data_IF_264980374994
#
_entry.id   IF_264980374994
#
_cell.length_a   1.000
_cell.length_b   1.000
_cell.length_c   1.000
_cell.angle_alpha   90.00
_cell.angle_beta   90.00
_cell.angle_gamma   90.00
#
_symmetry.space_group_name_H-M   'P 1'
#
loop_
_entity.id
_entity.type
_entity.pdbx_description
1 polymer ?
#
# COMPACT_ATOMS: atom_id res chain seq x y z
N UNK A 1 -15.26 -14.04 -70.92
CA UNK A 1 -15.04 -14.64 -69.44
C UNK A 1 -14.23 -14.11 -68.63
N UNK A 2 -14.85 -13.75 -67.80
CA UNK A 2 -14.81 -13.60 -66.06
C UNK A 2 -13.99 -12.84 -65.76
N UNK A 3 -13.79 -11.99 -65.98
CA UNK A 3 -12.73 -10.40 -65.21
C UNK A 3 -13.48 -9.98 -63.87
N UNK A 4 -14.77 -10.70 -63.86
CA UNK A 4 -15.47 -10.01 -62.42
C UNK A 4 -15.61 -10.91 -61.58
N UNK A 5 -15.35 -12.12 -61.42
CA UNK A 5 -14.88 -13.47 -60.67
C UNK A 5 -13.85 -13.25 -59.44
N UNK A 6 -12.81 -12.84 -60.16
CA UNK A 6 -11.49 -12.54 -59.53
C UNK A 6 -11.31 -11.25 -58.66
N UNK A 7 -12.20 -10.26 -59.22
CA UNK A 7 -12.32 -8.85 -58.54
C UNK A 7 -13.50 -9.32 -56.90
N UNK A 8 -14.29 -9.93 -57.41
CA UNK A 8 -15.33 -9.98 -56.29
C UNK A 8 -14.11 -11.36 -55.25
N UNK A 9 -13.39 -11.97 -55.43
CA UNK A 9 -12.95 -13.37 -54.82
C UNK A 9 -11.61 -12.08 -53.73
N UNK A 10 -11.46 -11.41 -54.66
CA UNK A 10 -10.09 -10.36 -54.04
C UNK A 10 -10.16 -9.34 -52.95
N UNK A 11 -11.40 -8.57 -53.29
CA UNK A 11 -12.56 -7.79 -52.05
C UNK A 11 -13.07 -8.70 -50.96
N UNK A 12 -13.76 -9.93 -50.92
CA UNK A 12 -13.95 -10.91 -50.62
C UNK A 12 -12.46 -11.29 -49.37
N UNK A 13 -11.69 -11.57 -49.87
CA UNK A 13 -10.08 -11.89 -49.08
C UNK A 13 -9.98 -10.61 -48.24
N UNK A 14 -9.68 -9.45 -48.75
CA UNK A 14 -9.46 -8.33 -47.67
C UNK A 14 -10.74 -8.00 -47.02
N UNK A 15 -11.67 -8.41 -47.14
CA UNK A 15 -12.41 -8.06 -46.40
C UNK A 15 -12.69 -8.65 -44.79
N UNK A 16 -12.54 -10.35 -45.37
CA UNK A 16 -11.71 -10.93 -43.99
C UNK A 16 -11.23 -10.11 -43.05
N UNK A 17 -9.87 -9.83 -44.05
CA UNK A 17 -8.70 -9.94 -43.62
C UNK A 17 -8.82 -9.02 -42.22
N UNK A 18 -9.63 -7.39 -42.97
CA UNK A 18 -9.69 -6.50 -42.04
C UNK A 18 -10.74 -6.13 -40.93
N UNK A 19 -11.71 -7.08 -41.20
CA UNK A 19 -12.85 -7.77 -40.39
C UNK A 19 -11.23 -8.31 -39.03
N UNK A 20 -10.51 -9.92 -39.32
CA UNK A 20 -10.21 -10.59 -38.54
C UNK A 20 -9.11 -9.80 -37.50
N UNK A 21 -8.59 -8.35 -38.08
CA UNK A 21 -7.58 -7.56 -37.99
C UNK A 21 -8.81 -6.52 -36.37
N UNK A 22 -9.00 -6.10 -36.88
CA UNK A 22 -10.61 -5.51 -36.28
C UNK A 22 -10.79 -6.49 -34.83
N UNK A 23 -11.30 -7.19 -35.52
CA UNK A 23 -11.74 -8.01 -34.04
C UNK A 23 -10.66 -8.64 -33.01
N UNK A 24 -9.63 -8.59 -33.83
CA UNK A 24 -8.05 -9.15 -32.51
C UNK A 24 -7.57 -7.83 -32.00
N UNK A 25 -7.70 -6.56 -32.45
CA UNK A 25 -7.48 -5.15 -31.94
C UNK A 25 -8.14 -5.19 -30.88
N UNK A 26 -9.44 -5.10 -30.95
CA UNK A 26 -10.65 -4.85 -29.86
C UNK A 26 -10.56 -6.04 -28.66
N UNK A 27 -10.41 -7.18 -28.93
CA UNK A 27 -10.05 -8.23 -28.06
C UNK A 27 -8.79 -7.77 -27.23
N UNK A 28 -7.67 -7.45 -27.97
CA UNK A 28 -6.11 -6.86 -27.13
C UNK A 28 -6.43 -5.68 -26.31
N UNK A 29 -7.26 -4.67 -26.81
CA UNK A 29 -7.93 -3.18 -26.24
C UNK A 29 -8.80 -3.64 -24.75
N UNK A 30 -9.43 -4.37 -24.87
CA UNK A 30 -10.75 -5.47 -23.38
C UNK A 30 -9.50 -5.91 -22.50
N UNK A 31 -8.94 -6.61 -23.45
CA UNK A 31 -8.10 -7.17 -22.70
C UNK A 31 -7.02 -6.37 -21.51
N UNK A 32 -6.15 -5.66 -22.13
CA UNK A 32 -5.26 -4.36 -21.48
C UNK A 32 -6.58 -3.75 -20.43
N UNK A 33 -7.53 -3.02 -20.71
CA UNK A 33 -8.61 -2.56 -19.63
C UNK A 33 -8.47 -3.47 -18.84
N UNK A 34 -8.94 -4.75 -18.81
CA UNK A 34 -9.23 -5.48 -18.31
C UNK A 34 -8.54 -5.67 -16.92
N UNK A 35 -6.86 -6.02 -17.02
CA UNK A 35 -5.70 -6.43 -16.61
C UNK A 35 -5.56 -5.24 -15.84
N UNK A 36 -5.60 -3.87 -16.28
CA UNK A 36 -5.81 -2.22 -15.87
C UNK A 36 -6.31 -2.33 -14.40
N UNK A 37 -7.90 -2.66 -14.39
CA UNK A 37 -8.46 -2.52 -13.30
C UNK A 37 -8.23 -3.78 -12.10
N UNK A 38 -7.98 -4.41 -13.01
CA UNK A 38 -7.87 -6.03 -11.64
C UNK A 38 -6.13 -5.55 -10.79
N UNK A 39 -5.43 -4.74 -11.60
CA UNK A 39 -4.33 -4.45 -10.72
C UNK A 39 -4.49 -3.37 -9.77
N UNK A 40 -5.31 -2.43 -9.94
CA UNK A 40 -5.59 -1.37 -9.34
C UNK A 40 -6.14 -1.68 -8.40
N UNK A 41 -7.01 -2.95 -8.63
CA UNK A 41 -7.66 -3.81 -7.10
C UNK A 41 -7.00 -4.11 -6.18
N UNK A 42 -5.93 -5.14 -6.67
CA UNK A 42 -5.02 -5.97 -5.74
C UNK A 42 -4.29 -4.83 -5.12
N UNK A 43 -3.57 -3.99 -5.66
CA UNK A 43 -3.03 -2.87 -5.03
C UNK A 43 -3.71 -2.31 -3.97
N UNK A 44 -4.79 -2.22 -4.18
CA UNK A 44 -5.85 -1.62 -2.72
C UNK A 44 -5.84 -2.59 -2.11
N UNK A 45 -6.58 -3.70 -2.33
CA UNK A 45 -6.32 -4.72 -1.13
C UNK A 45 -5.19 -4.68 -0.37
N UNK A 46 -4.20 -5.16 -1.13
CA UNK A 46 -2.44 -5.21 -0.45
C UNK A 46 -2.53 -4.07 0.57
N UNK A 47 -2.75 -2.59 0.30
CA UNK A 47 -2.63 -1.65 1.25
C UNK A 47 -3.59 -1.42 2.33
N UNK A 48 -4.67 -2.19 2.23
CA UNK A 48 -5.87 -2.16 3.29
C UNK A 48 -5.32 -3.70 4.06
N UNK A 49 -4.72 -4.53 3.56
CA UNK A 49 -4.07 -5.08 4.43
C UNK A 49 -2.77 -4.99 5.14
N UNK A 50 -1.46 -3.83 4.53
CA UNK A 50 -0.73 -3.12 5.52
C UNK A 50 -1.72 -2.17 6.15
N UNK A 51 -2.42 -1.92 6.07
CA UNK A 51 -3.31 -0.52 6.96
C UNK A 51 -3.88 -1.72 8.11
N UNK A 52 -4.41 -2.67 7.89
CA UNK A 52 -4.46 -3.70 9.34
C UNK A 52 -3.52 -4.12 9.98
N UNK A 53 -2.12 -4.57 9.61
CA UNK A 53 -1.11 -4.74 9.93
C UNK A 53 -0.33 -3.63 10.91
N UNK A 54 -0.42 -2.41 10.00
CA UNK A 54 -0.20 -1.35 11.33
C UNK A 54 -0.79 -1.18 12.15
N UNK A 55 -2.10 -1.28 12.05
CA UNK A 55 -2.95 -0.72 12.99
C UNK A 55 -3.05 -1.78 14.22
N UNK A 56 -2.51 -3.22 13.94
CA UNK A 56 -2.50 -4.44 15.19
C UNK A 56 -0.85 -3.72 15.26
N UNK A 57 -0.18 -3.82 14.89
CA UNK A 57 0.94 -3.02 15.30
C UNK A 57 1.41 -2.34 16.04
N UNK A 58 0.87 -0.92 16.05
CA UNK A 58 0.39 0.07 16.80
C UNK A 58 0.02 0.04 18.05
N UNK A 59 -1.51 -1.09 17.83
CA UNK A 59 -2.22 -1.53 19.09
C UNK A 59 -1.70 -2.10 19.85
N UNK A 60 -0.38 -3.36 19.64
CA UNK A 60 0.43 -4.27 20.37
C UNK A 60 1.00 -3.45 20.55
N UNK A 61 2.34 -2.25 20.07
CA UNK A 61 2.76 -1.60 20.39
C UNK A 61 2.46 -0.75 22.24
N UNK A 62 1.44 -0.41 21.82
CA UNK A 62 0.70 0.59 23.30
C UNK A 62 0.61 -0.45 24.76
N UNK A 63 0.11 -1.98 24.26
CA UNK A 63 -0.16 -2.46 25.25
C UNK A 63 1.33 -2.80 25.86
N UNK A 64 2.04 -3.14 25.00
CA UNK A 64 3.60 -3.22 25.57
C UNK A 64 4.43 -2.19 26.33
N UNK A 65 3.83 -1.09 25.74
CA UNK A 65 4.22 0.17 26.14
C UNK A 65 3.41 0.54 28.20
N UNK A 66 1.90 -0.21 27.95
CA UNK A 66 1.31 0.10 29.43
C UNK A 66 2.08 -0.92 30.24
N UNK A 67 2.28 -2.58 29.52
CA UNK A 67 2.82 -3.29 30.28
C UNK A 67 4.24 -3.14 31.02
N UNK A 68 5.40 -2.22 30.39
CA UNK A 68 6.22 -2.57 30.60
C UNK A 68 6.62 -0.77 31.92
N UNK A 69 5.04 -0.30 31.86
CA UNK A 69 5.25 0.75 32.95
C UNK A 69 5.32 2.43 32.13
N UNK A 70 5.54 2.11 31.17
CA UNK A 70 4.82 4.01 30.50
C UNK A 70 6.49 4.28 29.82
N UNK A 71 7.35 3.46 29.43
CA UNK A 71 8.70 4.18 28.78
C UNK A 71 8.40 4.73 27.74
N UNK A 72 9.29 5.71 27.69
CA UNK A 72 9.51 6.49 26.38
C UNK A 72 9.99 5.83 25.37
N UNK A 73 10.38 4.84 25.26
CA UNK A 73 11.27 3.74 24.16
C UNK A 73 10.65 2.57 24.53
N UNK A 74 9.66 2.19 23.72
CA UNK A 74 9.54 0.37 23.51
C UNK A 74 10.03 -0.44 22.75
N UNK A 75 10.71 -1.52 23.17
CA UNK A 75 11.51 -2.58 22.29
C UNK A 75 10.87 -3.41 21.26
N UNK A 76 10.52 -3.31 20.33
CA UNK A 76 9.61 -3.93 19.94
C UNK A 76 10.74 -5.07 19.16
N UNK A 77 9.99 -6.46 18.99
CA UNK A 77 10.74 -7.51 18.32
C UNK A 77 10.14 -7.63 17.36
N UNK A 78 11.08 -7.67 16.45
CA UNK A 78 11.35 -7.70 15.07
C UNK A 78 11.07 -9.48 14.43
N UNK A 79 10.68 -10.14 13.80
CA UNK A 79 10.58 -11.19 12.58
C UNK A 79 11.04 -11.32 11.68
N UNK A 80 11.66 -12.32 11.41
CA UNK A 80 12.34 -12.43 9.72
C UNK A 80 10.78 -13.04 8.98
N UNK A 81 10.97 -13.16 7.78
CA UNK A 81 10.09 -13.73 7.23
C UNK A 81 10.85 -15.25 6.47
N UNK A 82 11.52 -15.81 7.53
CA UNK A 82 11.84 -17.45 6.97
C UNK A 82 11.15 -17.77 8.68
N UNK A 83 10.45 -18.99 8.40
CA UNK A 83 10.36 -20.14 9.61
C UNK A 83 11.26 -20.77 9.97
N UNK A 84 11.25 -20.99 11.43
CA UNK A 84 12.24 -22.12 11.85
C UNK A 84 11.76 -23.50 12.04
N UNK A 85 12.49 -24.58 12.08
CA UNK A 85 11.88 -25.65 12.20
C UNK A 85 10.78 -26.19 12.30
N UNK A 86 9.96 -24.98 13.86
CA UNK A 86 8.80 -25.57 14.10
C UNK A 86 7.68 -24.63 13.49
N UNK A 87 8.07 -23.85 12.36
CA UNK A 87 7.28 -23.29 11.17
C UNK A 87 6.90 -21.67 12.58
N UNK A 88 7.49 -21.43 13.23
CA UNK A 88 7.62 -20.26 13.65
C UNK A 88 8.38 -19.34 13.24
N UNK A 89 7.99 -18.13 13.40
CA UNK A 89 8.84 -17.06 12.17
C UNK A 89 9.92 -16.64 13.79
N UNK A 90 10.79 -16.64 12.78
CA UNK A 90 12.54 -16.59 13.34
C UNK A 90 12.48 -15.20 14.11
N UNK A 91 12.69 -14.71 15.59
CA UNK A 91 12.86 -13.45 15.84
C UNK A 91 14.55 -13.35 15.03
N UNK A 92 14.20 -11.72 14.75
CA UNK A 92 15.75 -10.98 13.95
C UNK A 92 16.46 -9.99 14.63
N UNK A 93 15.13 -9.93 16.00
CA UNK A 93 16.27 -8.71 16.90
C UNK A 93 15.07 -7.53 17.52
N UNK A 94 15.40 -6.55 17.99
CA UNK A 94 14.93 -5.68 18.42
C UNK A 94 14.68 -4.47 17.82
N UNK A 95 13.90 -3.50 17.54
CA UNK A 95 13.75 -2.02 17.05
C UNK A 95 13.45 -1.14 18.37
N UNK A 96 14.27 0.17 18.51
CA UNK A 96 13.44 1.01 19.80
C UNK A 96 12.58 1.60 18.63
N UNK A 97 10.51 2.15 19.42
CA UNK A 97 10.36 2.66 18.93
C UNK A 97 9.41 3.72 20.11
N UNK A 98 9.93 4.99 19.70
CA UNK A 98 9.82 6.42 20.79
C UNK A 98 8.19 6.57 20.46
N UNK A 99 7.40 6.68 21.57
CA UNK A 99 6.07 6.43 21.93
C UNK A 99 6.07 8.41 22.39
N UNK A 100 4.57 8.32 22.65
CA UNK A 100 4.08 9.90 22.98
C UNK A 100 3.48 9.29 24.33
N UNK A 101 3.38 10.56 25.23
CA UNK A 101 2.75 10.24 26.40
C UNK A 101 1.98 9.99 26.79
N UNK A 102 0.73 9.70 25.73
CA UNK A 102 -0.64 8.39 25.26
C UNK A 102 0.07 6.95 25.27
N UNK A 103 1.25 7.20 24.94
CA UNK A 103 1.57 5.51 24.08
C UNK A 103 1.19 4.96 22.73
N UNK A 104 1.76 5.98 21.60
CA UNK A 104 1.41 5.85 20.62
C UNK A 104 3.00 6.20 19.80
N UNK A 105 3.26 5.25 19.16
CA UNK A 105 4.08 5.24 17.94
C UNK A 105 4.25 7.05 17.71
N UNK A 106 5.74 7.73 17.82
CA UNK A 106 5.82 9.51 17.70
C UNK A 106 7.27 9.16 16.81
N UNK A 107 6.93 10.44 15.89
CA UNK A 107 8.47 10.53 15.69
C UNK A 107 8.59 12.41 15.19
N UNK A 108 9.59 12.72 14.40
CA UNK A 108 8.98 13.98 13.68
C UNK A 108 8.32 14.49 13.02
N UNK A 109 7.73 15.57 13.16
CA UNK A 109 6.60 16.18 12.16
C UNK A 109 7.09 16.40 10.93
N UNK A 110 7.32 15.70 10.43
CA UNK A 110 8.05 15.84 9.14
C UNK A 110 7.76 14.30 7.84
N UNK A 111 7.44 13.83 6.49
CA UNK A 111 6.98 13.32 5.84
C UNK A 111 8.56 12.11 6.27
N UNK A 112 10.05 12.55 6.54
CA UNK A 112 10.78 11.22 6.90
C UNK A 112 10.58 10.80 8.25
N UNK A 113 10.10 11.45 9.24
CA UNK A 113 9.11 11.20 10.34
C UNK A 113 8.17 10.44 9.93
N UNK A 114 7.35 10.82 9.67
CA UNK A 114 6.09 9.40 8.86
C UNK A 114 6.65 8.23 8.41
N UNK A 115 8.03 8.48 7.71
CA UNK A 115 8.71 7.13 7.02
C UNK A 115 9.32 6.23 8.30
N UNK A 116 9.62 7.05 9.27
CA UNK A 116 10.43 6.13 10.43
C UNK A 116 9.46 5.57 10.99
N UNK A 117 8.28 6.24 11.40
CA UNK A 117 7.14 5.39 11.85
C UNK A 117 7.10 3.97 11.23
N UNK A 118 6.63 3.85 9.87
CA UNK A 118 6.22 3.16 8.89
C UNK A 118 7.37 1.91 9.20
N UNK A 119 8.82 2.06 9.10
CA UNK A 119 9.60 1.57 9.27
C UNK A 119 9.92 0.98 10.75
N UNK A 120 9.09 1.70 11.99
CA UNK A 120 9.52 0.95 13.01
C UNK A 120 8.12 -0.13 13.55
N UNK A 121 7.08 0.16 12.53
CA UNK A 121 6.08 -0.51 13.08
C UNK A 121 6.08 -1.49 12.08
N UNK A 122 6.20 -1.41 11.04
CA UNK A 122 5.93 -2.70 9.65
C UNK A 122 7.59 -3.62 9.46
N UNK A 123 8.65 -2.92 9.89
CA UNK A 123 9.37 -3.36 9.84
C UNK A 123 9.77 -3.77 7.84
N UNK A 124 8.87 -2.95 7.10
CA UNK A 124 9.02 -3.46 5.86
C UNK A 124 9.49 -2.03 4.66
N UNK A 125 10.29 -2.06 3.44
CA UNK A 125 10.48 -1.07 2.97
C UNK A 125 9.24 -0.82 2.03
N UNK A 126 9.13 0.50 1.70
CA UNK A 126 7.81 1.66 1.01
C UNK A 126 8.14 0.81 -0.31
N UNK A 127 8.90 0.26 -0.57
CA UNK A 127 9.32 0.00 -2.44
C UNK A 127 9.54 -1.66 -2.35
N UNK A 128 8.78 -2.17 -2.86
CA UNK A 128 8.66 -3.43 -2.97
C UNK A 128 7.95 -4.35 -4.40
N UNK A 129 8.08 -4.75 -5.04
CA UNK A 129 7.73 -5.37 -6.54
C UNK A 129 6.85 -4.89 -6.84
N UNK A 130 7.03 -3.45 -7.38
CA UNK A 130 6.19 -2.13 -8.30
C UNK A 130 5.92 -1.79 -7.24
N UNK A 131 5.49 -1.91 -6.46
CA UNK A 131 4.50 -1.17 -5.34
C UNK A 131 5.20 0.13 -4.12
N UNK A 132 4.66 0.93 -4.63
CA UNK A 132 5.84 1.92 -4.17
C UNK A 132 4.78 2.52 -3.21
N UNK A 133 4.95 3.11 -1.77
CA UNK A 133 3.66 3.72 -1.08
C UNK A 133 4.69 5.65 -0.81
N UNK A 134 4.40 6.58 -1.35
CA UNK A 134 4.25 7.50 -0.36
C UNK A 134 3.66 7.88 0.45
N UNK A 135 4.65 8.91 1.13
CA UNK A 135 4.41 9.03 2.86
C UNK A 135 4.13 10.61 2.49
N UNK A 136 3.67 11.07 3.45
CA UNK A 136 3.39 12.54 3.42
C UNK A 136 2.91 13.08 4.39
N UNK A 137 3.58 13.94 5.53
CA UNK A 137 2.92 14.43 6.69
C UNK A 137 1.74 15.84 6.89
N UNK A 138 0.87 15.65 7.67
CA UNK A 138 -0.14 16.91 7.14
C UNK A 138 0.08 17.71 9.23
N UNK A 139 0.14 18.64 8.71
CA UNK A 139 0.18 19.21 10.72
C UNK A 139 -1.40 19.73 10.69
N UNK A 140 -1.76 19.22 11.85
CA UNK A 140 -3.20 18.60 11.91
C UNK A 140 -2.97 20.71 12.66
N UNK A 141 -2.57 21.45 12.68
CA UNK A 141 -2.98 22.61 13.40
C UNK A 141 -3.11 23.73 12.09
N UNK A 142 -2.38 23.50 10.58
CA UNK A 142 -2.82 23.70 9.81
C UNK A 142 -3.79 23.42 8.81
N UNK A 143 -4.22 22.59 8.57
CA UNK A 143 -5.46 21.59 8.25
C UNK A 143 -6.64 21.92 9.10
N UNK A 144 -6.80 21.91 10.52
CA UNK A 144 -7.52 21.64 11.16
C UNK A 144 -7.82 22.52 12.37
N UNK A 145 -6.55 23.08 12.55
CA UNK A 145 -7.02 24.12 13.50
C UNK A 145 -6.29 23.26 14.89
N UNK A 146 -6.20 22.59 14.53
CA UNK A 146 -5.47 21.15 16.20
C UNK A 146 -4.76 20.50 15.58
N UNK A 147 -3.32 20.44 16.45
CA UNK A 147 -2.33 19.77 16.55
C UNK A 147 -2.85 18.57 16.78
N UNK A 148 -3.63 17.84 17.42
CA UNK A 148 -4.08 16.58 17.74
C UNK A 148 -4.27 15.91 16.53
N UNK A 149 -4.99 16.53 15.34
CA UNK A 149 -5.39 16.19 14.32
C UNK A 149 -4.30 16.08 13.03
N UNK A 150 -2.85 15.96 13.53
CA UNK A 150 -1.67 15.90 12.73
C UNK A 150 -1.15 14.11 12.77
N UNK A 151 -1.15 14.13 11.12
CA UNK A 151 -1.47 12.83 10.14
C UNK A 151 -0.13 12.34 9.51
N UNK A 152 0.08 11.29 9.60
CA UNK A 152 0.97 10.23 8.65
C UNK A 152 -0.17 9.91 7.46
N UNK A 153 0.53 10.30 6.35
CA UNK A 153 -0.87 9.61 4.96
C UNK A 153 0.30 8.60 3.94
N UNK A 154 -0.03 7.72 4.05
CA UNK A 154 0.63 6.60 2.77
C UNK A 154 -0.72 6.29 1.86
N UNK A 155 0.06 6.77 0.67
CA UNK A 155 -0.64 6.85 -0.50
C UNK A 155 0.16 5.96 -1.69
N UNK A 156 -0.78 5.07 -2.25
CA UNK A 156 -0.20 4.39 -3.34
C UNK A 156 -0.35 5.12 -4.35
N UNK A 157 0.86 5.46 -5.38
CA UNK A 157 0.62 6.03 -7.05
C UNK A 157 -1.04 6.31 -7.59
N UNK A 158 -1.87 4.97 -7.44
CA UNK A 158 -3.21 4.87 -7.68
C UNK A 158 -3.82 5.92 -6.72
N UNK A 159 -3.56 6.42 -5.95
CA UNK A 159 -4.34 7.69 -4.73
C UNK A 159 -4.67 6.81 -4.26
N UNK A 160 -4.86 5.79 -3.79
CA UNK A 160 -5.60 4.90 -2.44
C UNK A 160 -4.76 5.20 -1.73
N UNK A 161 -5.07 5.76 -0.43
CA UNK A 161 -4.36 5.74 0.91
C UNK A 161 -4.88 5.58 2.10
N UNK A 162 -4.31 5.54 3.40
CA UNK A 162 -4.73 5.45 4.76
C UNK A 162 -4.02 6.68 5.35
N UNK A 163 -4.67 7.17 6.63
CA UNK A 163 -4.10 7.75 7.75
C UNK A 163 -3.73 7.32 8.85
N UNK A 164 -2.58 7.71 9.72
CA UNK A 164 -2.30 7.20 10.73
C UNK A 164 -2.56 8.45 11.87
N UNK A 165 -3.42 8.69 12.70
CA UNK A 165 -2.98 9.68 13.46
C UNK A 165 -2.12 9.66 15.40
N UNK A 166 -1.09 11.04 15.01
CA UNK A 166 0.18 10.43 15.65
C UNK A 166 0.06 10.72 17.22
N UNK A 167 -1.20 11.50 17.72
CA UNK A 167 -1.82 11.34 18.96
C UNK A 167 -2.79 10.53 19.51
N UNK A 168 -3.38 9.90 18.79
CA UNK A 168 -4.43 9.16 19.36
C UNK A 168 -4.11 7.65 18.56
N UNK A 169 -3.22 7.69 17.86
CA UNK A 169 -2.76 6.08 17.64
C UNK A 169 -4.07 5.30 16.23
N UNK A 170 -4.60 6.25 16.05
CA UNK A 170 -5.76 5.77 15.29
C UNK A 170 -5.36 5.86 13.94
N UNK A 171 -5.57 4.39 13.13
CA UNK A 171 -5.60 4.29 11.61
C UNK A 171 -6.49 4.46 11.10
N UNK A 172 -6.58 4.88 9.92
CA UNK A 172 -8.43 4.89 9.16
C UNK A 172 -7.95 4.05 8.36
N UNK A 173 -9.67 3.98 8.06
CA UNK A 173 -9.86 2.64 6.93
C UNK A 173 -9.32 3.02 5.66
N UNK A 174 -8.53 2.38 4.31
CA UNK A 174 -7.98 2.97 2.87
C UNK A 174 -9.61 3.55 2.22
N UNK A 175 -9.09 5.03 1.80
CA UNK A 175 -9.80 5.52 1.32
C UNK A 175 -9.40 5.72 -0.54
#
# INVERSE_FOLDING_TARGET
MNKDQGANLHNRSIFITITVVVVFVSLILSFITYLNDASANIRRQALENLAKQFSNSVTNSHWQWQAEGRPEIVMLLTYGNTLGENNTLIETGTKPMFMNHQGWPKAEPTSEGCANIWNMVLNMSMDRDGFKIFVEYYDGLALYNNAQESVCRYRLSTGSYFEYKIFSGQVSKVK
#
